data_IF_720560676271
#
_entry.id   IF_720560676271
#
_cell.length_a   1.000
_cell.length_b   1.000
_cell.length_c   1.000
_cell.angle_alpha   90.00
_cell.angle_beta   90.00
_cell.angle_gamma   90.00
#
_symmetry.space_group_name_H-M   'P 1'
#
loop_
_entity.id
_entity.type
_entity.pdbx_description
1 polymer ?
#
# COMPACT_ATOMS: atom_id res chain seq x y z
N UNK A 1 -35.35 -34.01 -7.73
CA UNK A 1 -35.26 -32.66 -7.54
C UNK A 1 -35.64 -31.41 -8.28
N UNK A 2 -37.08 -30.75 -8.04
CA UNK A 2 -37.13 -29.86 -8.66
C UNK A 2 -36.29 -28.83 -8.82
N UNK A 3 -36.73 -28.01 -10.38
CA UNK A 3 -35.83 -27.17 -10.62
C UNK A 3 -36.02 -25.84 -9.49
N UNK A 4 -37.05 -26.18 -8.20
CA UNK A 4 -37.61 -24.38 -7.35
C UNK A 4 -36.54 -24.59 -6.55
N UNK A 5 -36.37 -26.23 -5.68
CA UNK A 5 -35.02 -26.96 -5.14
C UNK A 5 -33.52 -26.62 -5.18
N UNK A 6 -33.25 -26.44 -6.56
CA UNK A 6 -31.89 -25.67 -7.06
C UNK A 6 -31.61 -24.33 -6.68
N UNK A 7 -32.93 -23.33 -7.59
CA UNK A 7 -32.95 -22.07 -7.69
C UNK A 7 -32.79 -21.47 -5.52
N UNK A 8 -33.78 -22.75 -4.62
CA UNK A 8 -33.57 -22.51 -3.68
C UNK A 8 -31.85 -22.14 -2.96
N UNK A 9 -31.32 -23.40 -3.20
CA UNK A 9 -29.53 -23.49 -3.12
C UNK A 9 -28.58 -22.76 -3.39
N UNK A 10 -28.93 -22.28 -4.89
CA UNK A 10 -28.18 -21.04 -5.26
C UNK A 10 -28.60 -19.68 -4.22
N UNK A 11 -29.87 -19.42 -4.12
CA UNK A 11 -30.34 -18.56 -3.71
C UNK A 11 -29.32 -18.38 -2.27
N UNK A 12 -29.24 -19.40 -1.13
CA UNK A 12 -28.30 -19.69 0.16
C UNK A 12 -27.41 -19.42 -0.08
N UNK A 13 -26.67 -20.02 -1.90
CA UNK A 13 -25.29 -19.85 -1.42
C UNK A 13 -24.84 -18.29 -2.13
N UNK A 14 -25.29 -18.13 -2.72
CA UNK A 14 -25.06 -16.22 -3.11
C UNK A 14 -24.90 -15.73 -1.69
N UNK A 15 -25.90 -15.41 -0.65
CA UNK A 15 -25.94 -14.76 0.37
C UNK A 15 -25.27 -15.22 1.45
N UNK A 16 -24.86 -16.82 1.36
CA UNK A 16 -23.17 -17.37 1.81
C UNK A 16 -22.37 -15.89 1.90
N UNK A 17 -22.31 -16.13 0.32
CA UNK A 17 -20.65 -15.57 -0.33
C UNK A 17 -20.68 -14.05 0.07
N UNK A 18 -21.71 -13.52 0.09
CA UNK A 18 -21.82 -12.32 0.75
C UNK A 18 -21.77 -11.97 1.70
N UNK A 19 -21.83 -12.68 2.67
CA UNK A 19 -21.90 -12.58 3.86
C UNK A 19 -20.15 -12.74 4.30
N UNK A 20 -19.56 -13.64 3.38
CA UNK A 20 -18.09 -13.95 3.64
C UNK A 20 -17.41 -12.74 2.53
N UNK A 21 -17.78 -12.43 1.94
CA UNK A 21 -17.22 -11.25 1.33
C UNK A 21 -17.23 -9.94 2.15
N UNK A 22 -17.87 -9.53 3.04
CA UNK A 22 -18.44 -8.92 3.76
C UNK A 22 -17.79 -9.14 5.11
N UNK A 23 -17.01 -10.13 5.50
CA UNK A 23 -16.48 -9.99 6.59
C UNK A 23 -14.78 -10.34 6.07
N UNK A 24 -14.20 -10.40 4.56
CA UNK A 24 -13.18 -10.22 4.27
C UNK A 24 -12.75 -8.81 3.94
N UNK A 25 -14.19 -8.12 3.70
CA UNK A 25 -13.71 -6.21 3.72
C UNK A 25 -13.68 -5.98 5.04
N UNK A 26 -14.05 -6.35 6.24
CA UNK A 26 -13.45 -6.10 7.50
C UNK A 26 -11.84 -6.19 7.69
N UNK A 27 -10.94 -7.62 7.01
CA UNK A 27 -10.21 -7.51 6.72
C UNK A 27 -8.93 -6.60 5.79
N UNK A 28 -10.06 -6.57 4.93
CA UNK A 28 -9.19 -5.87 3.63
C UNK A 28 -8.73 -6.73 2.80
N UNK A 29 -9.37 -7.92 2.96
CA UNK A 29 -8.57 -9.11 2.31
C UNK A 29 -9.54 -8.79 0.71
N UNK A 30 -8.55 -7.56 -0.05
CA UNK A 30 -9.49 -7.21 -1.52
C UNK A 30 -9.31 -8.63 -2.65
N UNK A 31 -8.43 -9.35 -2.24
CA UNK A 31 -8.24 -10.52 -3.20
C UNK A 31 -9.38 -11.72 -2.66
N UNK A 32 -9.73 -11.88 -1.87
CA UNK A 32 -10.86 -12.98 -1.30
C UNK A 32 -12.29 -12.25 -1.70
N UNK A 33 -12.29 -10.70 -1.69
CA UNK A 33 -13.71 -9.90 -1.89
C UNK A 33 -13.82 -10.21 -3.38
N UNK A 34 -12.66 -9.72 -4.14
CA UNK A 34 -12.78 -10.47 -5.56
C UNK A 34 -13.36 -11.54 -6.20
N UNK A 35 -12.61 -12.82 -5.44
CA UNK A 35 -12.96 -14.24 -5.90
C UNK A 35 -14.73 -13.95 -5.47
N UNK A 36 -15.08 -13.75 -4.35
CA UNK A 36 -16.50 -14.24 -3.92
C UNK A 36 -17.63 -13.19 -4.83
N UNK A 37 -17.28 -11.97 -4.99
CA UNK A 37 -17.69 -11.24 -5.96
C UNK A 37 -18.16 -11.65 -7.37
N UNK A 38 -17.15 -12.56 -7.31
CA UNK A 38 -17.13 -13.63 -8.86
C UNK A 38 -17.87 -14.52 -9.15
N UNK A 39 -17.59 -14.90 -7.71
CA UNK A 39 -18.79 -16.43 -7.84
C UNK A 39 -19.91 -16.22 -7.66
N UNK A 40 -20.47 -15.25 -6.90
CA UNK A 40 -21.34 -14.58 -6.63
C UNK A 40 -21.95 -14.27 -7.90
N UNK A 41 -21.44 -13.54 -8.87
CA UNK A 41 -21.56 -13.26 -10.29
C UNK A 41 -22.38 -14.31 -11.32
N UNK A 42 -21.28 -15.41 -10.70
CA UNK A 42 -21.78 -16.48 -11.73
C UNK A 42 -22.83 -17.38 -10.95
N UNK A 43 -23.23 -17.80 -9.94
CA UNK A 43 -25.05 -18.06 -9.58
C UNK A 43 -25.47 -16.43 -9.72
N UNK A 44 -25.37 -15.85 -10.04
CA UNK A 44 -26.40 -14.95 -10.49
C UNK A 44 -26.88 -15.32 -11.94
N UNK A 45 -26.02 -15.62 -12.76
CA UNK A 45 -26.23 -15.94 -14.20
C UNK A 45 -27.06 -17.31 -13.76
N UNK A 46 -26.60 -18.44 -13.29
CA UNK A 46 -27.31 -19.41 -13.30
C UNK A 46 -28.59 -19.34 -12.90
N UNK A 47 -28.78 -18.36 -12.11
CA UNK A 47 -30.42 -18.20 -11.89
C UNK A 47 -31.38 -17.32 -13.05
N UNK A 48 -30.36 -17.13 -13.65
CA UNK A 48 -31.08 -15.78 -14.33
C UNK A 48 -31.47 -14.31 -14.73
N UNK A 49 -30.24 -13.97 -13.33
CA UNK A 49 -30.37 -12.73 -13.31
C UNK A 49 -29.31 -12.09 -13.54
N UNK A 50 -29.28 -11.88 -14.69
CA UNK A 50 -28.09 -10.59 -15.49
C UNK A 50 -27.86 -9.69 -15.16
N UNK A 51 -28.74 -9.12 -14.61
CA UNK A 51 -28.42 -7.73 -13.82
C UNK A 51 -27.48 -7.41 -12.72
N UNK A 52 -27.74 -8.75 -11.60
CA UNK A 52 -27.09 -8.44 -10.31
C UNK A 52 -25.50 -9.50 -10.58
N UNK A 53 -25.85 -10.05 -11.79
CA UNK A 53 -24.51 -10.84 -12.61
C UNK A 53 -23.78 -9.91 -12.86
N UNK A 54 -23.96 -8.91 -13.60
CA UNK A 54 -23.37 -7.57 -14.29
C UNK A 54 -22.91 -6.77 -12.47
N UNK A 55 -23.42 -6.32 -12.19
CA UNK A 55 -23.20 -5.68 -11.18
C UNK A 55 -22.08 -6.12 -10.08
N UNK A 56 -22.63 -7.48 -9.82
CA UNK A 56 -21.16 -8.02 -8.96
C UNK A 56 -19.59 -8.56 -9.69
N UNK A 57 -19.84 -8.82 -10.81
CA UNK A 57 -19.14 -9.11 -11.93
C UNK A 57 -17.91 -7.77 -12.25
N UNK A 58 -18.79 -6.20 -12.43
CA UNK A 58 -17.98 -5.06 -12.13
C UNK A 58 -17.66 -4.42 -10.74
N UNK A 59 -17.99 -5.44 -9.80
CA UNK A 59 -17.47 -4.88 -8.08
C UNK A 59 -16.49 -6.08 -8.01
N UNK A 60 -16.12 -7.03 -8.76
CA UNK A 60 -15.14 -8.17 -8.43
C UNK A 60 -13.88 -7.29 -9.18
N UNK A 61 -14.17 -7.03 -10.53
CA UNK A 61 -13.14 -6.05 -11.42
C UNK A 61 -12.18 -5.49 -10.58
N UNK A 62 -12.93 -4.89 -10.59
CA UNK A 62 -12.41 -3.73 -9.05
C UNK A 62 -11.79 -3.98 -8.31
N UNK A 63 -12.06 -4.42 -7.43
CA UNK A 63 -11.41 -5.55 -6.48
C UNK A 63 -10.11 -6.29 -6.62
N UNK A 64 -9.98 -6.72 -7.59
CA UNK A 64 -8.90 -6.92 -8.78
C UNK A 64 -7.95 -5.91 -9.23
N UNK A 65 -8.19 -4.81 -9.85
CA UNK A 65 -7.27 -4.14 -10.07
C UNK A 65 -6.67 -3.52 -9.15
N UNK A 66 -7.64 -3.24 -8.05
CA UNK A 66 -7.15 -2.71 -6.30
C UNK A 66 -5.73 -3.95 -6.06
N UNK A 67 -6.29 -5.27 -6.50
CA UNK A 67 -4.95 -6.33 -5.86
C UNK A 67 -3.51 -6.01 -6.88
N UNK A 68 -4.09 -5.87 -8.26
CA UNK A 68 -2.84 -5.82 -9.09
C UNK A 68 -2.12 -4.37 -8.52
N UNK A 69 -2.85 -3.67 -7.99
CA UNK A 69 -2.11 -2.13 -7.97
C UNK A 69 -1.24 -2.65 -6.27
N UNK A 70 -1.81 -3.07 -6.09
CA UNK A 70 -0.87 -3.37 -4.23
C UNK A 70 0.34 -4.17 -4.47
N UNK A 71 0.18 -5.12 -5.28
CA UNK A 71 1.38 -5.79 -5.86
C UNK A 71 2.17 -5.10 -6.85
N UNK A 72 1.80 -3.98 -7.95
CA UNK A 72 2.87 -3.28 -8.22
C UNK A 72 3.70 -2.80 -6.94
N UNK A 73 2.57 -1.64 -6.06
CA UNK A 73 3.40 -1.06 -4.93
C UNK A 73 4.19 -1.71 -4.28
N UNK A 74 3.93 -2.93 -3.69
CA UNK A 74 5.02 -3.75 -2.83
C UNK A 74 6.19 -3.88 -3.80
N UNK A 75 6.24 -4.42 -5.08
CA UNK A 75 7.43 -4.61 -6.06
C UNK A 75 8.25 -3.13 -5.93
N UNK A 76 8.14 -1.95 -6.32
CA UNK A 76 8.50 -1.06 -5.71
C UNK A 76 8.78 -1.07 -4.52
N UNK A 77 8.24 -0.87 -3.65
CA UNK A 77 8.70 -0.29 -2.16
C UNK A 77 10.04 -1.29 -1.98
N UNK A 78 10.09 -2.66 -2.60
CA UNK A 78 11.02 -3.18 -1.78
C UNK A 78 12.22 -3.02 -3.02
N UNK A 79 12.22 -2.37 -4.04
CA UNK A 79 13.29 -1.94 -5.17
C UNK A 79 13.88 -0.47 -4.23
N UNK A 80 12.67 0.27 -3.66
CA UNK A 80 12.86 1.61 -3.26
C UNK A 80 13.63 1.33 -1.83
N UNK A 81 13.65 0.48 -1.08
CA UNK A 81 14.49 -0.04 -0.32
C UNK A 81 15.74 -0.57 -0.22
N UNK A 82 15.91 -1.38 -1.09
CA UNK A 82 17.27 -1.71 -2.00
C UNK A 82 18.19 -0.39 -1.95
N UNK A 83 17.47 0.45 -3.05
CA UNK A 83 18.60 1.55 -3.39
C UNK A 83 18.83 2.56 -1.80
N UNK A 84 18.01 2.72 -1.28
CA UNK A 84 18.14 3.48 0.32
C UNK A 84 19.16 2.71 1.24
N UNK A 85 19.30 1.69 1.34
CA UNK A 85 20.12 0.75 1.97
C UNK A 85 21.74 1.14 0.83
N UNK A 86 21.90 1.25 -0.20
CA UNK A 86 22.63 1.66 -1.30
C UNK A 86 23.12 3.01 -0.75
N UNK A 87 22.45 4.07 -0.43
CA UNK A 87 22.67 5.34 0.21
C UNK A 87 22.16 6.54 -1.16
N UNK A 88 21.44 5.57 -2.30
CA UNK A 88 21.09 6.40 -3.52
C UNK A 88 19.69 6.98 -3.21
N UNK A 89 19.64 8.18 -2.58
CA UNK A 89 18.15 9.08 -2.45
C UNK A 89 17.75 8.93 -3.49
N UNK A 90 18.37 9.46 -4.67
CA UNK A 90 18.04 10.31 -6.03
C UNK A 90 17.20 8.78 -6.77
N UNK A 91 17.35 8.16 -6.53
CA UNK A 91 16.99 6.58 -7.09
C UNK A 91 15.33 6.07 -6.38
N UNK A 92 15.56 6.19 -5.09
CA UNK A 92 14.53 6.54 -4.20
C UNK A 92 13.53 7.21 -5.21
N UNK A 93 13.73 8.19 -4.96
CA UNK A 93 12.81 9.29 -5.39
C UNK A 93 12.13 8.75 -6.38
N UNK A 94 13.44 8.53 -7.98
CA UNK A 94 12.83 8.28 -9.01
C UNK A 94 11.77 7.19 -8.78
N UNK A 95 11.85 6.40 -8.02
CA UNK A 95 11.31 5.21 -7.82
C UNK A 95 9.57 5.64 -7.66
N UNK A 96 9.61 6.01 -6.42
CA UNK A 96 8.21 7.06 -6.49
C UNK A 96 7.46 7.70 -7.21
N UNK A 97 8.42 8.21 -7.89
CA UNK A 97 7.63 9.35 -9.13
C UNK A 97 7.16 7.76 -10.12
N UNK A 98 7.78 6.90 -10.55
CA UNK A 98 7.19 6.09 -11.24
C UNK A 98 6.23 5.79 -11.14
N UNK A 99 5.56 5.45 -9.39
CA UNK A 99 4.77 4.71 -8.74
C UNK A 99 3.62 5.26 -8.85
N UNK A 100 4.08 6.67 -8.62
CA UNK A 100 2.88 8.18 -8.67
C UNK A 100 2.19 7.96 -10.42
N UNK A 101 3.36 7.90 -11.37
CA UNK A 101 2.68 7.75 -12.81
C UNK A 101 1.66 6.89 -13.04
N UNK A 102 2.20 5.48 -12.54
CA UNK A 102 1.77 4.06 -12.74
C UNK A 102 0.27 4.35 -11.71
N UNK A 103 0.17 5.11 -10.63
CA UNK A 103 -1.37 4.69 -9.89
C UNK A 103 -2.14 5.96 -10.52
N UNK A 104 -1.88 6.88 -10.94
CA UNK A 104 -2.40 8.43 -11.07
C UNK A 104 -3.38 7.85 -12.25
N UNK A 105 -3.08 7.09 -12.81
CA UNK A 105 -4.11 6.33 -14.18
C UNK A 105 -5.30 5.66 -13.44
N UNK A 106 -5.26 5.11 -12.53
CA UNK A 106 -6.56 4.37 -11.62
C UNK A 106 -6.93 5.15 -10.04
N UNK A 107 -6.11 5.89 -9.80
CA UNK A 107 -6.43 6.56 -8.56
C UNK A 107 -5.80 8.07 -8.50
N UNK A 108 -5.83 8.94 -8.72
CA UNK A 108 -5.13 10.32 -8.89
C UNK A 108 -4.83 10.33 -7.18
N UNK A 109 -5.82 10.40 -6.46
CA UNK A 109 -5.53 10.81 -4.99
C UNK A 109 -4.35 10.36 -4.61
N UNK A 110 -4.04 8.99 -4.32
CA UNK A 110 -3.01 7.95 -3.98
C UNK A 110 -1.79 8.19 -4.97
N UNK A 111 -1.88 8.80 -6.44
CA UNK A 111 -0.57 9.13 -7.28
C UNK A 111 -0.18 10.11 -6.53
N UNK A 112 -0.72 11.41 -6.07
CA UNK A 112 -0.33 12.65 -5.45
C UNK A 112 0.02 12.19 -3.93
N UNK A 113 -0.15 11.21 -3.47
CA UNK A 113 0.60 11.12 -2.23
C UNK A 113 2.08 10.07 -2.22
N UNK A 114 2.37 9.42 -3.48
CA UNK A 114 3.58 8.60 -4.02
C UNK A 114 4.68 10.09 -4.33
N UNK A 115 3.67 11.31 -5.20
CA UNK A 115 4.51 11.99 -6.09
C UNK A 115 5.13 13.11 -4.28
N UNK A 116 4.09 13.22 -3.48
CA UNK A 116 5.00 14.31 -2.28
C UNK A 116 5.72 13.39 -1.55
N UNK A 117 5.59 11.95 -1.54
CA UNK A 117 7.14 11.75 -1.08
C UNK A 117 7.77 11.38 -1.62
N UNK A 118 8.30 11.48 -2.90
CA UNK A 118 9.44 11.39 -3.82
C UNK A 118 10.08 12.79 -3.60
N UNK A 119 9.30 13.67 -3.43
CA UNK A 119 9.50 14.81 -3.15
C UNK A 119 10.32 15.59 -2.11
N UNK A 120 9.95 15.07 -1.20
CA UNK A 120 10.12 14.84 0.50
C UNK A 120 11.34 14.19 0.49
N UNK A 121 11.51 12.65 -0.50
CA UNK A 121 12.67 12.10 -0.46
C UNK A 121 14.22 13.13 -0.93
N UNK A 122 13.89 13.66 -2.42
CA UNK A 122 14.41 14.32 -2.57
C UNK A 122 14.69 15.73 -1.90
N UNK A 123 14.41 16.65 -1.45
CA UNK A 123 14.77 17.72 -0.38
C UNK A 123 15.15 17.45 0.93
N UNK A 124 15.33 16.04 1.87
CA UNK A 124 15.55 15.48 2.25
C UNK A 124 17.14 14.84 1.93
N UNK A 125 17.43 14.55 0.98
CA UNK A 125 18.99 14.54 0.08
C UNK A 125 19.82 15.63 0.05
N UNK A 126 18.53 16.55 -0.74
CA UNK A 126 19.49 17.89 -0.42
C UNK A 126 19.81 18.64 0.72
N UNK A 127 19.39 18.56 1.90
CA UNK A 127 19.92 18.43 3.42
C UNK A 127 20.57 17.65 3.73
N UNK A 128 21.07 15.97 3.14
CA UNK A 128 22.39 15.80 3.57
C UNK A 128 23.31 15.69 3.05
N UNK A 129 22.98 16.41 1.55
CA UNK A 129 24.56 16.56 0.57
C UNK A 129 25.14 18.09 1.26
N UNK A 130 24.08 19.04 1.66
CA UNK A 130 24.63 20.19 2.19
C UNK A 130 25.34 20.46 3.39
N UNK A 131 24.75 19.58 4.09
CA UNK A 131 25.08 19.08 5.70
C UNK A 131 26.76 18.36 5.45
N UNK A 132 26.81 17.49 4.72
CA UNK A 132 28.31 17.18 4.38
C UNK A 132 29.27 18.05 3.55
N UNK A 133 28.61 19.02 2.85
CA UNK A 133 29.75 19.85 1.56
C UNK A 133 29.33 20.92 2.71
N UNK A 134 28.81 21.33 4.26
CA UNK A 134 29.09 21.96 5.12
C UNK A 134 30.25 21.50 6.18
N UNK A 135 30.50 20.19 6.12
CA UNK A 135 31.05 19.28 7.13
C UNK A 135 32.53 19.23 6.34
N UNK A 136 32.74 19.50 5.34
CA UNK A 136 33.84 19.57 4.59
C UNK A 136 34.68 20.91 4.12
N UNK A 137 33.82 21.86 4.37
CA UNK A 137 34.13 23.21 4.57
C UNK A 137 34.87 23.82 6.08
N UNK A 138 34.49 23.31 7.27
CA UNK A 138 35.32 23.33 8.46
C UNK A 138 36.22 21.80 8.97
N UNK A 139 36.66 21.24 7.92
CA UNK A 139 38.03 20.66 8.05
C UNK A 139 39.18 21.41 7.92
N UNK A 140 39.34 22.87 8.88
CA UNK A 140 40.43 23.47 8.75
C UNK A 140 40.27 24.12 9.58
N UNK A 141 40.01 22.86 11.12
CA UNK A 141 40.93 23.30 12.05
C UNK A 141 40.32 22.42 12.94
N UNK A 142 41.01 20.93 13.73
CA UNK A 142 41.28 20.67 15.26
C UNK A 142 39.99 19.38 15.44
N UNK A 143 40.01 18.29 15.24
CA UNK A 143 41.15 17.49 16.09
C UNK A 143 40.09 16.17 17.04
N UNK A 144 40.14 15.16 16.93
CA UNK A 144 40.18 13.96 17.76
C UNK A 144 38.70 13.91 18.23
N UNK A 145 38.08 12.91 17.69
CA UNK A 145 37.55 11.59 18.86
C UNK A 145 36.67 11.77 19.81
N UNK A 146 35.40 11.00 19.70
CA UNK A 146 33.88 10.30 20.41
C UNK A 146 33.01 10.99 19.50
N UNK A 147 32.02 9.80 18.82
CA UNK A 147 30.82 10.25 19.04
C UNK A 147 29.90 9.33 18.15
N UNK A 148 30.18 8.25 18.54
CA UNK A 148 29.29 6.94 18.17
C UNK A 148 27.85 7.11 18.95
N UNK A 149 27.24 8.20 18.87
CA UNK A 149 25.55 8.37 19.36
C UNK A 149 25.09 8.77 18.39
N UNK A 150 23.50 8.46 18.09
CA UNK A 150 21.95 8.64 17.57
C UNK A 150 22.24 9.36 15.76
N UNK A 151 22.52 8.45 14.57
CA UNK A 151 22.38 8.66 13.36
C UNK A 151 20.92 7.70 13.10
N UNK A 152 20.18 6.97 14.26
CA UNK A 152 18.70 6.17 13.52
C UNK A 152 17.26 7.18 13.60
N UNK A 153 17.84 8.60 14.51
CA UNK A 153 16.09 9.14 14.89
C UNK A 153 15.88 10.20 14.01
N UNK A 154 16.02 10.05 12.45
CA UNK A 154 15.47 11.01 11.89
C UNK A 154 14.92 10.77 10.43
N UNK A 155 14.99 9.21 9.90
CA UNK A 155 14.05 9.10 8.63
C UNK A 155 12.96 7.69 9.48
N UNK A 156 13.22 7.23 10.13
CA UNK A 156 12.41 6.35 10.84
C UNK A 156 11.22 7.18 11.16
N UNK A 157 11.44 8.30 11.66
CA UNK A 157 10.23 9.38 12.03
C UNK A 157 9.57 9.98 10.87
N UNK A 158 10.24 10.66 9.55
CA UNK A 158 9.74 10.37 8.70
C UNK A 158 8.94 9.24 8.18
N UNK A 159 8.75 7.97 8.07
CA UNK A 159 8.35 6.59 7.26
C UNK A 159 6.64 6.91 8.52
N UNK A 160 6.97 6.90 9.52
CA UNK A 160 6.34 7.20 10.55
C UNK A 160 5.06 8.06 10.66
N UNK A 161 5.71 8.88 10.29
CA UNK A 161 4.39 10.75 10.14
C UNK A 161 4.23 10.52 8.73
N UNK A 162 4.41 9.75 7.74
CA UNK A 162 4.00 9.58 6.76
C UNK A 162 2.70 7.89 6.90
N UNK A 163 2.49 7.57 7.46
CA UNK A 163 1.92 6.12 8.32
C UNK A 163 2.59 5.25 7.11
N UNK A 164 3.56 5.28 6.62
CA UNK A 164 4.33 4.20 5.67
C UNK A 164 4.83 2.86 6.92
N UNK A 165 5.27 3.08 7.69
CA UNK A 165 6.10 2.30 8.78
C UNK A 165 5.51 2.93 10.53
N UNK A 166 5.28 1.33 11.09
CA UNK A 166 4.49 1.63 12.10
C UNK A 166 5.76 2.33 13.26
N UNK A 167 5.64 3.28 13.97
CA UNK A 167 6.23 3.91 14.99
C UNK A 167 6.59 2.76 16.00
N UNK A 168 5.87 1.79 16.28
CA UNK A 168 5.89 1.36 17.28
C UNK A 168 6.82 -0.19 17.08
N UNK A 169 6.41 -1.05 16.05
CA UNK A 169 7.30 -1.72 15.58
C UNK A 169 8.22 -1.88 14.66
N UNK A 170 8.15 -0.85 13.45
CA UNK A 170 9.32 -0.64 12.85
C UNK A 170 8.26 -1.33 11.45
N UNK A 171 7.78 -1.77 11.43
CA UNK A 171 7.00 -2.80 10.17
C UNK A 171 6.65 -1.85 9.17
N UNK A 172 6.80 -2.25 7.85
CA UNK A 172 6.12 -1.33 6.68
C UNK A 172 4.58 -1.01 7.00
N UNK A 173 3.90 -0.47 6.88
CA UNK A 173 2.63 0.17 7.02
C UNK A 173 2.07 0.03 5.75
N UNK A 174 0.77 -0.44 5.45
CA UNK A 174 -0.38 0.68 4.04
C UNK A 174 -0.76 1.86 4.48
N UNK A 175 -0.38 2.70 4.29
CA UNK A 175 -0.77 4.10 4.18
C UNK A 175 -2.47 4.01 3.94
N UNK A 176 -3.10 2.98 3.94
CA UNK A 176 -4.84 3.24 4.52
C UNK A 176 -4.87 2.13 5.74
N UNK A 177 -3.93 1.98 6.73
CA UNK A 177 -4.40 1.33 8.27
C UNK A 177 -3.95 2.41 9.25
N UNK A 178 -5.26 2.99 9.84
CA UNK A 178 -5.07 3.44 11.31
C UNK A 178 -4.49 2.63 12.00
N UNK A 179 -4.24 1.37 11.60
CA UNK A 179 -4.22 0.49 13.65
C UNK A 179 -3.29 -0.41 12.35
N UNK A 180 -1.51 -0.87 12.76
CA UNK A 180 -0.99 -1.57 12.19
C UNK A 180 -1.36 -2.75 12.41
N UNK A 181 -1.62 -3.25 11.82
CA UNK A 181 -1.91 -4.94 11.71
C UNK A 181 -0.92 -6.06 12.54
N UNK A 182 0.68 -5.67 12.11
CA UNK A 182 1.65 -6.47 13.07
C UNK A 182 1.45 -6.48 14.77
N UNK A 183 1.38 -5.07 14.92
CA UNK A 183 1.62 -4.90 16.73
C UNK A 183 0.24 -4.45 16.88
N UNK A 184 -0.88 -3.66 16.48
CA UNK A 184 -2.00 -3.04 16.75
C UNK A 184 -1.99 -1.77 17.04
N UNK A 185 -0.84 -1.27 17.16
CA UNK A 185 -0.48 0.54 17.43
C UNK A 185 -1.66 0.94 16.46
N UNK A 186 -1.90 1.70 16.86
CA UNK A 186 -2.56 2.77 15.86
C UNK A 186 -1.70 3.99 15.60
N UNK A 187 -1.86 4.70 13.98
CA UNK A 187 -1.34 5.34 13.59
C UNK A 187 -2.02 6.87 13.06
N UNK A 188 -1.75 7.47 14.06
CA UNK A 188 -2.69 8.65 13.98
C UNK A 188 -2.14 9.88 12.87
#
# INVERSE_FOLDING_TARGET
>A
MTMEEDRLEIEKAIRRKIKAANRAAKTKNYEKISELYFDVSILFLEIGDEQNAKKFNKTAKKYQARVELQKIINKYISKARVEYEKGKFRNVAKIYFQVADVISKIDPDRGNKFRLAGQKILSSGKRKKALQLKKQRTIETKSYSSLKVNQQNNLDQIFVDLNLVCPNCGKDLDPEFDICPNCGTKVE
#
